data_IF_895461795660
#
_entry.id   IF_895461795660
#
_cell.length_a   1.000
_cell.length_b   1.000
_cell.length_c   1.000
_cell.angle_alpha   90.00
_cell.angle_beta   90.00
_cell.angle_gamma   90.00
#
_symmetry.space_group_name_H-M   'P 1'
#
loop_
_entity.id
_entity.type
_entity.pdbx_description
1 polymer ?
#
# COMPACT_ATOMS: atom_id res chain seq x y z
N UNK A 1 -69.04 14.41 32.26
CA UNK A 1 -70.29 13.49 31.49
C UNK A 1 -69.59 12.23 30.77
N UNK A 2 -69.74 10.92 30.89
CA UNK A 2 -69.92 9.84 30.63
C UNK A 2 -68.62 9.35 30.33
N UNK A 3 -67.33 8.67 30.73
CA UNK A 3 -68.08 6.81 30.59
C UNK A 3 -67.97 6.28 30.05
N UNK A 4 -66.57 5.33 29.24
CA UNK A 4 -66.70 4.00 28.70
C UNK A 4 -65.50 3.97 28.79
N UNK A 5 -65.35 3.07 30.50
CA UNK A 5 -64.33 1.33 30.78
C UNK A 5 -64.83 0.36 30.42
N UNK A 6 -64.53 -0.19 29.55
CA UNK A 6 -64.42 -1.72 28.92
C UNK A 6 -63.52 -2.72 28.76
N UNK A 7 -62.24 -2.63 30.07
CA UNK A 7 -62.69 -4.40 30.47
C UNK A 7 -61.47 -5.10 29.57
N UNK A 8 -61.01 -5.55 30.20
CA UNK A 8 -60.12 -7.21 30.07
C UNK A 8 -58.65 -7.14 29.75
N UNK A 9 -57.99 -6.90 30.68
CA UNK A 9 -57.16 -8.12 31.25
C UNK A 9 -56.28 -9.05 30.57
N UNK A 10 -55.54 -9.35 30.98
CA UNK A 10 -54.13 -10.84 31.27
C UNK A 10 -53.43 -11.27 29.54
N UNK A 11 -52.23 -10.83 29.79
CA UNK A 11 -51.48 -11.65 29.38
C UNK A 11 -51.22 -13.09 30.07
N UNK A 12 -51.61 -14.31 29.34
CA UNK A 12 -50.89 -15.62 29.93
C UNK A 12 -49.99 -16.16 28.40
N UNK A 13 -49.21 -16.47 28.90
CA UNK A 13 -48.57 -17.91 28.62
C UNK A 13 -47.78 -18.78 27.20
N UNK A 14 -46.90 -18.64 26.58
CA UNK A 14 -46.30 -19.69 25.85
C UNK A 14 -47.11 -21.45 26.34
N UNK A 15 -46.63 -22.49 25.33
CA UNK A 15 -45.80 -22.77 23.85
C UNK A 15 -47.15 -23.45 22.97
N UNK A 16 -46.38 -24.50 21.91
CA UNK A 16 -45.61 -25.61 21.98
C UNK A 16 -44.28 -25.51 20.78
N UNK A 17 -43.40 -26.13 22.09
CA UNK A 17 -42.04 -26.93 21.49
C UNK A 17 -41.30 -26.94 19.84
N UNK A 18 -40.27 -26.75 19.97
CA UNK A 18 -39.42 -26.98 18.88
C UNK A 18 -37.84 -26.54 19.22
N UNK A 19 -37.20 -26.96 20.29
CA UNK A 19 -36.21 -27.34 20.70
C UNK A 19 -35.03 -26.41 20.93
N UNK A 20 -34.91 -25.11 21.74
CA UNK A 20 -33.57 -24.95 21.92
C UNK A 20 -32.94 -25.93 22.50
N UNK A 21 -31.47 -26.37 21.82
CA UNK A 21 -30.23 -26.58 22.97
C UNK A 21 -29.88 -25.40 22.64
N UNK A 22 -28.65 -25.07 24.10
CA UNK A 22 -28.26 -23.92 24.21
C UNK A 22 -26.77 -23.56 23.18
N UNK A 23 -26.87 -22.17 22.89
CA UNK A 23 -26.16 -21.58 22.24
C UNK A 23 -24.99 -21.78 23.48
N UNK A 24 -23.84 -22.54 22.83
CA UNK A 24 -22.62 -22.66 22.88
C UNK A 24 -21.55 -22.83 21.90
N UNK A 25 -21.62 -21.81 21.65
CA UNK A 25 -20.04 -21.01 20.79
C UNK A 25 -18.88 -22.01 21.62
N UNK A 26 -18.28 -22.84 21.51
CA UNK A 26 -16.98 -23.02 21.98
C UNK A 26 -15.81 -22.65 21.17
N UNK A 27 -15.70 -21.26 21.63
CA UNK A 27 -14.49 -20.47 20.93
C UNK A 27 -13.24 -21.66 21.34
N UNK A 28 -12.73 -22.17 20.04
CA UNK A 28 -11.94 -22.90 20.70
C UNK A 28 -10.46 -22.34 21.21
N UNK A 29 -9.68 -22.51 21.99
CA UNK A 29 -8.91 -21.45 22.66
C UNK A 29 -7.79 -21.43 21.68
N UNK A 30 -7.29 -22.12 20.50
CA UNK A 30 -6.49 -22.06 19.51
C UNK A 30 -6.97 -21.08 18.73
N UNK A 31 -8.20 -20.72 18.30
CA UNK A 31 -8.94 -19.14 17.97
C UNK A 31 -8.75 -18.52 18.43
N UNK A 32 -9.12 -18.60 19.34
CA UNK A 32 -8.98 -17.15 20.48
C UNK A 32 -7.43 -16.68 20.39
N UNK A 33 -6.23 -17.38 20.23
CA UNK A 33 -5.12 -17.35 20.65
C UNK A 33 -4.56 -16.98 19.01
N UNK A 34 -5.43 -17.46 18.20
CA UNK A 34 -4.75 -16.73 16.49
C UNK A 34 -5.29 -15.41 16.44
N UNK A 35 -6.46 -15.11 16.65
CA UNK A 35 -6.84 -13.89 17.02
C UNK A 35 -6.53 -12.88 17.37
N UNK A 36 -5.79 -13.28 18.55
CA UNK A 36 -4.96 -12.31 19.54
C UNK A 36 -3.76 -12.18 18.81
N UNK A 37 -2.92 -13.18 18.26
CA UNK A 37 -1.55 -12.66 17.82
C UNK A 37 -1.98 -11.88 16.47
N UNK A 38 -3.21 -11.98 15.32
CA UNK A 38 -3.05 -11.65 14.32
C UNK A 38 -3.96 -10.07 15.05
N UNK A 39 -4.12 -9.80 15.94
CA UNK A 39 -4.40 -8.38 16.42
C UNK A 39 -3.08 -7.94 16.64
N UNK A 40 -2.46 -8.29 17.26
CA UNK A 40 -0.72 -8.56 18.02
C UNK A 40 -0.01 -7.96 16.70
N UNK A 41 -0.37 -8.13 15.58
CA UNK A 41 0.76 -8.17 14.03
C UNK A 41 -0.15 -6.85 13.29
N UNK A 42 -1.59 -7.15 13.63
CA UNK A 42 -2.12 -5.46 12.92
C UNK A 42 -1.96 -4.49 13.88
N UNK A 43 -1.26 -4.12 15.22
CA UNK A 43 -0.73 -3.12 15.78
C UNK A 43 0.53 -2.79 15.39
N UNK A 44 1.56 -3.60 14.40
CA UNK A 44 2.59 -3.78 14.46
C UNK A 44 2.88 -2.87 13.18
N UNK A 45 2.03 -2.85 12.05
CA UNK A 45 1.86 -2.49 10.65
C UNK A 45 1.00 -1.38 10.96
N UNK A 46 0.39 -0.81 11.93
CA UNK A 46 0.44 0.66 12.42
C UNK A 46 0.76 1.90 12.72
N UNK A 47 2.11 1.46 13.35
CA UNK A 47 3.12 2.18 14.04
C UNK A 47 4.53 2.62 13.33
N UNK A 48 4.45 4.03 12.86
CA UNK A 48 5.59 4.37 12.79
C UNK A 48 6.87 4.69 13.29
N UNK A 49 7.60 2.72 13.33
CA UNK A 49 8.22 2.07 13.64
C UNK A 49 9.90 2.33 13.00
N UNK A 50 9.80 3.44 11.73
CA UNK A 50 10.82 3.58 10.53
C UNK A 50 12.36 4.90 11.31
N UNK A 51 11.65 4.80 12.91
CA UNK A 51 12.83 5.80 13.15
C UNK A 51 14.00 4.77 14.23
N UNK A 52 14.17 4.14 14.01
CA UNK A 52 15.23 2.93 15.05
C UNK A 52 16.73 2.72 14.14
N UNK A 53 16.64 2.64 12.96
CA UNK A 53 17.71 3.04 12.36
C UNK A 53 18.75 3.74 12.00
N UNK A 54 18.72 4.97 12.60
CA UNK A 54 19.59 6.53 12.28
C UNK A 54 20.63 5.98 13.47
N UNK A 55 20.69 4.92 14.66
CA UNK A 55 22.18 5.20 15.49
C UNK A 55 22.73 3.78 15.64
N UNK A 56 22.80 2.89 14.49
CA UNK A 56 23.57 1.39 14.72
C UNK A 56 24.13 0.91 15.80
N UNK A 57 23.71 0.78 16.53
CA UNK A 57 23.36 -0.66 17.87
C UNK A 57 23.12 -1.40 17.71
N UNK A 58 23.61 -2.68 17.70
CA UNK A 58 23.06 -3.78 17.98
C UNK A 58 22.84 -4.29 19.55
N UNK A 59 21.26 -5.11 19.78
CA UNK A 59 21.09 -5.91 20.79
C UNK A 59 22.15 -6.90 21.59
N UNK A 60 22.57 -6.91 22.71
CA UNK A 60 23.38 -7.41 23.40
C UNK A 60 23.03 -9.11 23.57
N UNK A 61 21.72 -9.61 23.48
CA UNK A 61 21.52 -10.82 23.04
C UNK A 61 22.16 -11.47 21.75
N UNK A 62 22.83 -11.08 20.78
CA UNK A 62 23.35 -11.58 19.92
C UNK A 62 25.02 -12.20 20.08
N UNK A 63 25.59 -11.92 21.57
CA UNK A 63 27.25 -11.76 21.81
C UNK A 63 27.44 -13.12 22.70
N UNK A 64 27.27 -14.55 21.93
CA UNK A 64 27.70 -16.05 22.16
C UNK A 64 29.17 -16.24 22.76
N UNK A 65 29.30 -16.59 23.47
CA UNK A 65 30.98 -17.51 23.43
C UNK A 65 30.91 -19.02 22.78
N UNK A 66 32.03 -18.76 21.86
CA UNK A 66 32.44 -19.95 21.31
C UNK A 66 33.77 -20.90 22.51
N UNK A 67 33.22 -22.39 22.03
CA UNK A 67 34.65 -22.95 22.44
C UNK A 67 34.12 -24.07 22.62
N UNK A 68 34.09 -25.16 22.07
CA UNK A 68 34.97 -26.53 21.93
C UNK A 68 34.63 -27.24 23.57
N UNK A 69 34.66 -28.87 22.55
CA UNK A 69 35.88 -30.38 22.71
C UNK A 69 35.02 -31.11 23.69
N UNK A 70 34.58 -32.05 23.49
CA UNK A 70 35.19 -33.75 23.68
C UNK A 70 35.24 -34.25 25.09
N UNK A 71 34.49 -34.77 25.17
CA UNK A 71 34.69 -35.81 26.64
C UNK A 71 34.13 -37.17 26.23
N UNK A 72 34.42 -37.90 26.18
CA UNK A 72 34.03 -39.53 26.14
C UNK A 72 33.40 -40.20 27.73
N UNK A 73 31.87 -40.96 27.47
CA UNK A 73 32.03 -41.58 28.80
C UNK A 73 31.93 -42.62 28.08
N UNK A 74 32.39 -43.95 27.74
CA UNK A 74 31.62 -45.23 27.30
C UNK A 74 31.63 -46.23 28.76
N UNK A 75 30.48 -46.55 28.59
CA UNK A 75 29.22 -47.31 30.07
C UNK A 75 28.05 -47.93 29.68
N UNK A 76 28.00 -49.01 29.23
CA UNK A 76 28.35 -50.80 29.87
C UNK A 76 27.18 -51.69 29.86
N UNK A 77 27.86 -52.86 29.58
CA UNK A 77 26.86 -54.38 29.40
C UNK A 77 26.48 -54.31 28.75
N UNK A 78 27.13 -55.33 27.58
CA UNK A 78 26.66 -56.98 27.92
C UNK A 78 25.70 -57.36 28.46
N UNK A 79 25.70 -58.35 26.79
CA UNK A 79 24.19 -59.11 26.49
C UNK A 79 24.19 -59.53 25.71
N UNK A 80 25.23 -60.90 25.05
CA UNK A 80 25.31 -61.38 23.48
C UNK A 80 24.50 -62.44 24.09
N UNK A 81 22.91 -62.59 23.55
CA UNK A 81 22.53 -63.29 23.00
C UNK A 81 22.51 -64.23 22.17
N UNK A 82 23.43 -65.30 21.93
CA UNK A 82 24.14 -66.19 20.72
C UNK A 82 22.91 -67.22 20.72
N UNK A 83 22.27 -67.20 19.71
CA UNK A 83 21.13 -68.19 19.13
C UNK A 83 21.57 -68.44 17.85
N UNK A 84 22.27 -69.20 17.65
CA UNK A 84 22.54 -69.83 16.41
C UNK A 84 21.50 -70.32 15.64
N UNK A 85 21.86 -69.55 13.93
CA UNK A 85 20.33 -70.06 12.95
C UNK A 85 21.03 -69.36 11.37
N UNK A 86 21.26 -70.73 10.62
CA UNK A 86 21.28 -69.61 9.24
C UNK A 86 20.18 -68.89 8.41
N UNK A 87 19.00 -68.25 9.08
CA UNK A 87 17.36 -67.89 8.70
C UNK A 87 17.70 -66.37 9.70
N UNK A 88 18.80 -65.78 10.07
CA UNK A 88 18.40 -64.34 10.72
C UNK A 88 19.25 -63.26 9.90
N UNK A 89 20.15 -63.69 8.89
CA UNK A 89 20.30 -62.62 7.95
C UNK A 89 19.43 -62.13 7.07
N UNK A 90 18.36 -62.54 6.88
CA UNK A 90 17.16 -62.08 5.41
C UNK A 90 16.55 -61.12 6.60
N UNK A 91 16.33 -62.08 7.45
CA UNK A 91 15.67 -61.08 8.77
C UNK A 91 16.08 -59.46 9.44
N UNK A 92 17.45 -59.63 9.50
CA UNK A 92 18.07 -58.86 9.45
C UNK A 92 18.00 -57.60 8.67
N UNK A 93 18.56 -57.97 7.64
CA UNK A 93 18.67 -57.50 6.52
C UNK A 93 17.44 -56.54 5.71
N UNK A 94 16.00 -57.24 5.86
CA UNK A 94 14.68 -56.57 5.97
C UNK A 94 14.35 -55.74 6.54
N UNK A 95 14.42 -55.60 8.57
CA UNK A 95 14.21 -55.10 9.18
C UNK A 95 15.27 -53.85 9.14
N UNK A 96 16.63 -53.91 8.66
CA UNK A 96 17.60 -53.18 7.93
C UNK A 96 16.78 -52.00 7.14
N UNK A 97 16.58 -52.69 6.17
CA UNK A 97 16.06 -52.00 4.99
C UNK A 97 14.59 -51.71 5.24
N UNK A 98 13.43 -52.51 5.97
CA UNK A 98 12.61 -51.47 6.79
C UNK A 98 12.82 -50.48 7.64
N UNK A 99 14.11 -50.11 8.23
CA UNK A 99 14.60 -48.78 9.07
C UNK A 99 15.06 -48.06 8.26
N UNK A 100 15.50 -48.24 6.98
CA UNK A 100 16.39 -47.19 5.78
C UNK A 100 15.26 -46.76 5.16
N UNK A 101 14.21 -47.65 4.79
CA UNK A 101 13.19 -47.10 3.88
C UNK A 101 12.15 -46.08 4.49
N UNK A 102 11.97 -45.04 4.04
CA UNK A 102 11.56 -43.56 4.46
C UNK A 102 9.96 -44.26 4.41
N UNK A 103 9.30 -44.18 4.98
CA UNK A 103 8.01 -44.78 5.00
C UNK A 103 7.05 -43.46 3.73
N UNK A 104 6.18 -44.48 2.77
CA UNK A 104 5.96 -43.70 1.60
C UNK A 104 4.65 -42.54 2.16
N UNK A 105 4.34 -42.67 3.45
CA UNK A 105 3.55 -41.15 3.93
C UNK A 105 4.76 -40.32 4.42
N UNK A 106 5.63 -40.46 4.69
CA UNK A 106 6.71 -39.12 4.92
C UNK A 106 7.25 -39.01 3.12
N UNK A 107 7.51 -39.65 2.31
CA UNK A 107 7.74 -39.37 0.65
C UNK A 107 6.87 -38.27 0.78
N UNK A 108 5.59 -38.69 0.46
CA UNK A 108 4.21 -37.80 -0.26
C UNK A 108 4.30 -36.98 0.81
N UNK A 109 4.25 -36.75 1.94
CA UNK A 109 4.50 -35.35 2.91
C UNK A 109 5.29 -34.60 2.62
N UNK A 110 6.66 -35.14 2.20
CA UNK A 110 7.90 -34.35 1.73
C UNK A 110 7.72 -33.68 0.27
N UNK A 111 7.45 -34.03 -0.54
CA UNK A 111 6.78 -33.96 -2.32
C UNK A 111 5.68 -33.07 -1.78
N UNK A 112 4.58 -33.58 -0.95
CA UNK A 112 3.44 -32.20 -0.51
C UNK A 112 4.21 -30.67 -0.10
N UNK A 113 5.10 -31.29 0.49
CA UNK A 113 5.54 -29.69 1.68
C UNK A 113 6.77 -29.42 0.68
N UNK A 114 7.22 -29.61 -0.52
CA UNK A 114 7.90 -29.21 -1.51
C UNK A 114 6.98 -28.68 -2.62
N UNK A 115 6.28 -29.10 -3.10
CA UNK A 115 5.14 -28.39 -3.83
C UNK A 115 4.38 -27.52 -3.32
N UNK A 116 4.15 -27.78 -1.74
CA UNK A 116 3.44 -26.27 -1.28
C UNK A 116 4.69 -24.80 -0.92
N UNK A 117 5.64 -25.32 -0.93
CA UNK A 117 7.34 -24.26 -1.18
C UNK A 117 7.03 -23.60 -2.00
N UNK A 118 6.72 -24.60 -2.99
CA UNK A 118 7.54 -24.40 -4.32
C UNK A 118 6.28 -23.15 -5.53
N UNK A 119 4.84 -23.30 -4.80
CA UNK A 119 3.77 -22.53 -5.01
C UNK A 119 3.78 -21.39 -4.60
N UNK A 120 4.53 -21.12 -3.10
CA UNK A 120 4.53 -19.67 -2.55
C UNK A 120 5.48 -19.21 -2.82
N UNK A 121 7.11 -19.84 -3.24
CA UNK A 121 8.19 -18.87 -4.21
C UNK A 121 7.34 -18.87 -5.46
N UNK A 122 6.72 -19.29 -6.17
CA UNK A 122 6.36 -18.89 -7.68
C UNK A 122 5.25 -18.02 -7.37
N UNK A 123 4.29 -18.17 -6.52
CA UNK A 123 3.35 -16.64 -5.91
C UNK A 123 4.11 -15.26 -5.48
N UNK A 124 4.89 -15.85 -4.34
CA UNK A 124 6.07 -14.28 -4.42
C UNK A 124 6.85 -13.89 -5.32
N UNK A 125 7.19 -14.82 -6.42
CA UNK A 125 7.99 -14.49 -7.60
C UNK A 125 7.08 -13.50 -8.59
N UNK A 126 5.77 -13.69 -8.14
CA UNK A 126 4.83 -13.49 -9.54
C UNK A 126 4.73 -11.85 -8.51
N UNK A 127 3.99 -11.90 -7.42
CA UNK A 127 3.58 -10.58 -7.09
C UNK A 127 4.77 -9.70 -7.14
N UNK A 128 5.90 -9.78 -7.01
CA UNK A 128 7.32 -9.06 -7.43
C UNK A 128 7.20 -8.53 -8.76
N UNK A 129 7.00 -9.26 -9.81
CA UNK A 129 7.15 -8.94 -11.02
C UNK A 129 5.93 -7.83 -11.50
N UNK A 130 4.84 -8.21 -10.78
CA UNK A 130 3.50 -7.29 -10.73
C UNK A 130 3.33 -6.34 -10.41
N UNK A 131 4.24 -6.15 -9.16
CA UNK A 131 4.69 -4.88 -8.59
C UNK A 131 5.92 -4.40 -9.20
N UNK A 132 6.92 -4.48 -9.49
CA UNK A 132 8.07 -4.51 -10.50
C UNK A 132 7.36 -3.74 -11.83
N UNK A 133 6.43 -4.03 -12.59
CA UNK A 133 5.98 -4.04 -13.75
C UNK A 133 4.76 -2.52 -13.89
N UNK A 134 4.21 -2.71 -12.65
CA UNK A 134 3.32 -1.97 -11.95
C UNK A 134 3.81 -0.35 -11.83
N UNK A 135 5.13 -0.56 -11.20
CA UNK A 135 5.78 0.86 -10.97
C UNK A 135 6.40 1.08 -11.75
N UNK A 136 7.21 0.59 -13.08
CA UNK A 136 7.54 0.52 -14.17
C UNK A 136 6.34 1.76 -15.38
N UNK A 137 5.09 0.76 -15.39
CA UNK A 137 4.30 1.97 -16.28
C UNK A 137 3.93 2.79 -15.48
N UNK A 138 3.47 3.07 -14.04
CA UNK A 138 3.56 4.54 -13.13
C UNK A 138 4.43 5.74 -13.84
N UNK A 139 5.74 5.44 -13.40
CA UNK A 139 6.74 6.21 -14.26
C UNK A 139 6.55 6.34 -15.63
N UNK A 140 6.40 5.39 -16.55
CA UNK A 140 6.70 5.94 -17.93
C UNK A 140 4.95 6.74 -18.23
N UNK A 141 4.23 6.10 -17.29
CA UNK A 141 3.01 6.98 -17.55
C UNK A 141 3.32 8.68 -17.02
N UNK A 142 3.92 8.78 -15.63
CA UNK A 142 4.28 9.93 -15.18
C UNK A 142 4.96 11.15 -16.53
N UNK A 143 6.23 10.39 -16.59
CA UNK A 143 7.04 10.75 -17.93
C UNK A 143 6.19 11.09 -19.46
N UNK A 144 5.51 10.76 -19.55
CA UNK A 144 4.33 10.77 -20.81
C UNK A 144 3.07 12.17 -19.91
N UNK A 145 2.66 12.05 -18.96
CA UNK A 145 2.28 13.37 -18.59
C UNK A 145 2.79 14.32 -18.22
N UNK A 146 4.47 14.41 -18.08
CA UNK A 146 5.33 15.59 -17.88
C UNK A 146 5.49 15.70 -19.48
N UNK A 147 5.85 15.40 -20.60
CA UNK A 147 6.06 15.73 -21.88
C UNK A 147 4.85 16.48 -22.52
N UNK A 148 3.55 15.92 -22.02
CA UNK A 148 2.23 16.43 -22.61
C UNK A 148 2.10 17.72 -21.92
N UNK A 149 1.98 18.07 -20.89
CA UNK A 149 1.71 19.12 -20.01
C UNK A 149 3.50 20.27 -20.56
N UNK A 150 4.20 19.67 -20.81
CA UNK A 150 5.35 20.55 -21.31
C UNK A 150 5.46 20.82 -22.89
N UNK A 151 4.85 20.26 -23.61
CA UNK A 151 4.14 20.49 -24.91
C UNK A 151 2.95 21.47 -25.48
N UNK A 152 2.16 20.78 -24.44
CA UNK A 152 0.98 22.13 -24.38
C UNK A 152 1.44 23.29 -23.23
N UNK A 153 2.43 23.45 -22.73
CA UNK A 153 3.11 24.68 -22.30
C UNK A 153 3.39 25.14 -23.47
N UNK A 154 4.17 24.76 -23.96
CA UNK A 154 5.00 24.97 -25.59
C UNK A 154 4.31 25.71 -26.52
N UNK A 155 2.97 25.16 -26.58
CA UNK A 155 1.95 25.53 -27.52
C UNK A 155 1.15 26.74 -27.04
N UNK A 156 0.58 26.57 -26.04
CA UNK A 156 0.20 27.90 -25.56
C UNK A 156 0.93 28.93 -25.44
N UNK A 157 2.09 28.91 -25.01
CA UNK A 157 3.31 29.86 -25.23
C UNK A 157 3.32 30.32 -26.70
N UNK A 158 3.35 29.01 -28.02
CA UNK A 158 3.59 29.37 -29.18
C UNK A 158 2.42 30.70 -29.67
N UNK A 159 1.12 30.31 -29.16
CA UNK A 159 0.11 30.45 -29.27
C UNK A 159 -0.40 32.00 -28.98
N UNK A 160 0.14 32.42 -27.76
CA UNK A 160 0.08 33.88 -26.95
C UNK A 160 1.12 34.46 -27.73
N UNK A 161 1.98 34.33 -28.16
CA UNK A 161 3.09 35.13 -28.61
C UNK A 161 2.59 35.39 -30.87
N UNK A 162 1.92 34.06 -31.20
CA UNK A 162 1.62 35.01 -32.53
C UNK A 162 0.18 35.46 -32.17
N UNK A 163 -0.47 35.17 -31.16
CA UNK A 163 -1.64 36.65 -31.02
C UNK A 163 -1.21 37.55 -30.44
N UNK A 164 -0.09 37.65 -29.95
CA UNK A 164 0.34 39.07 -29.65
C UNK A 164 1.30 39.64 -30.61
N UNK A 165 1.70 38.88 -31.62
CA UNK A 165 2.72 39.51 -32.43
C UNK A 165 1.13 39.94 -34.11
N UNK A 166 0.45 39.22 -33.88
CA UNK A 166 -0.87 39.74 -34.94
C UNK A 166 -1.20 40.56 -34.17
N UNK A 167 -1.53 41.22 -33.20
CA UNK A 167 -2.19 42.20 -32.61
C UNK A 167 -1.22 43.15 -32.53
N UNK A 168 0.02 43.08 -32.98
CA UNK A 168 0.91 44.17 -33.02
C UNK A 168 0.87 44.62 -34.60
N UNK A 169 0.52 43.77 -35.36
CA UNK A 169 0.69 43.61 -36.88
C UNK A 169 -0.51 44.45 -37.38
N UNK A 170 -2.00 44.41 -36.46
CA UNK A 170 -2.70 44.81 -37.23
C UNK A 170 -2.84 46.78 -36.73
N UNK A 171 -2.25 46.98 -37.54
CA UNK A 171 -1.84 48.77 -37.23
C UNK A 171 -3.03 49.00 -38.44
N UNK A 172 -4.31 49.30 -38.40
CA UNK A 172 -4.86 50.35 -38.53
C UNK A 172 -4.63 52.01 -38.51
N UNK A 173 -4.44 52.69 -39.67
CA UNK A 173 -4.61 54.03 -39.04
C UNK A 173 -5.79 54.66 -38.41
N UNK A 174 -5.85 55.09 -37.46
CA UNK A 174 -6.92 55.79 -36.23
C UNK A 174 -6.66 54.55 -34.81
N UNK A 175 -6.15 53.23 -34.44
CA UNK A 175 -5.97 52.60 -33.82
C UNK A 175 -4.79 52.94 -32.56
N UNK A 176 -4.19 54.13 -32.86
CA UNK A 176 -2.80 54.66 -32.30
C UNK A 176 -2.74 54.78 -30.43
N UNK A 177 -4.47 55.27 -30.41
CA UNK A 177 -4.39 56.02 -29.22
C UNK A 177 -4.68 54.69 -28.14
N UNK A 178 -5.89 53.76 -28.84
CA UNK A 178 -6.38 52.63 -28.25
C UNK A 178 -5.43 51.41 -28.07
N UNK A 179 -3.91 51.74 -28.90
CA UNK A 179 -2.64 50.61 -28.21
C UNK A 179 -2.20 51.68 -27.31
N UNK A 180 -1.53 52.75 -27.61
CA UNK A 180 -1.41 53.60 -26.42
C UNK A 180 -1.91 52.93 -24.91
N UNK A 181 -3.51 52.62 -24.90
CA UNK A 181 -4.24 53.32 -23.71
C UNK A 181 -3.83 51.65 -23.61
N UNK A 182 -4.03 50.52 -24.36
CA UNK A 182 -3.60 49.34 -23.79
C UNK A 182 -2.45 48.68 -23.35
N UNK A 183 -1.49 49.71 -23.51
CA UNK A 183 -0.15 49.39 -22.76
C UNK A 183 0.26 50.08 -21.67
N UNK A 184 -1.17 51.19 -21.24
CA UNK A 184 -1.00 51.97 -20.08
C UNK A 184 -1.87 51.48 -18.55
N UNK A 185 -1.32 51.47 -17.35
CA UNK A 185 -2.17 50.75 -16.72
C UNK A 185 -2.45 51.70 -15.95
N UNK A 186 -4.00 51.92 -16.30
CA UNK A 186 -5.07 52.32 -15.71
C UNK A 186 -5.40 52.23 -14.18
N UNK A 187 -5.03 51.07 -13.68
CA UNK A 187 -5.20 50.55 -12.21
C UNK A 187 -4.67 51.30 -11.37
N UNK A 188 -6.04 51.86 -10.77
CA UNK A 188 -5.22 53.09 -9.30
C UNK A 188 -4.31 52.68 -8.18
N UNK A 189 -4.63 51.40 -8.17
CA UNK A 189 -4.08 50.15 -6.91
C UNK A 189 -2.64 50.30 -7.85
N UNK A 190 -2.02 49.69 -8.75
CA UNK A 190 -0.70 49.73 -9.26
C UNK A 190 0.19 50.36 -8.88
N UNK A 191 -0.04 52.07 -9.19
CA UNK A 191 1.04 52.93 -9.15
C UNK A 191 1.47 53.27 -7.82
N UNK A 192 2.56 52.95 -7.85
CA UNK A 192 3.83 52.93 -6.25
C UNK A 192 4.76 54.28 -6.51
N UNK A 193 4.15 55.09 -7.08
CA UNK A 193 4.86 56.39 -7.54
C UNK A 193 4.18 57.31 -6.43
N UNK A 194 4.91 58.61 -5.96
CA UNK A 194 4.06 59.60 -5.79
C UNK A 194 3.45 60.50 -6.53
N UNK A 195 3.90 60.36 -7.68
CA UNK A 195 3.78 61.29 -8.59
C UNK A 195 2.14 61.51 -9.29
N UNK A 196 1.22 62.72 -8.91
CA UNK A 196 -0.07 62.31 -9.69
C UNK A 196 -0.17 62.28 -11.09
N UNK A 197 -0.23 61.30 -11.43
CA UNK A 197 -0.69 61.13 -12.91
C UNK A 197 -2.15 61.02 -13.30
N UNK A 198 -2.48 61.73 -12.60
CA UNK A 198 -4.21 61.41 -12.69
C UNK A 198 -4.78 62.26 -14.23
N UNK A 199 -3.78 63.40 -13.80
CA UNK A 199 -4.34 64.01 -15.61
C UNK A 199 -3.87 63.76 -17.05
N UNK A 200 -2.68 62.67 -16.81
CA UNK A 200 -1.88 62.09 -17.96
C UNK A 200 -3.07 60.97 -18.17
N UNK A 201 -3.89 60.25 -17.33
CA UNK A 201 -4.44 59.19 -17.19
C UNK A 201 -6.13 59.76 -17.73
N UNK A 202 -6.16 60.88 -17.43
CA UNK A 202 -7.66 61.73 -17.90
C UNK A 202 -7.04 61.55 -19.21
N UNK A 203 -6.49 62.05 -20.00
CA UNK A 203 -5.88 62.60 -21.15
C UNK A 203 -5.61 61.51 -22.46
N UNK A 204 -5.49 60.54 -21.54
CA UNK A 204 -4.77 58.94 -22.53
C UNK A 204 -6.35 58.50 -22.41
N UNK A 205 -7.04 58.62 -21.63
CA UNK A 205 -8.24 57.68 -22.03
C UNK A 205 -9.60 58.68 -22.56
N UNK A 206 -9.58 60.01 -22.49
CA UNK A 206 -10.38 60.76 -23.90
C UNK A 206 -9.60 60.29 -25.43
N UNK A 207 -8.41 60.42 -25.21
CA UNK A 207 -7.74 59.84 -26.63
C UNK A 207 -8.16 58.69 -27.18
N UNK A 208 -8.30 57.25 -26.36
CA UNK A 208 -9.08 56.18 -26.41
C UNK A 208 -10.67 56.48 -27.27
N UNK A 209 -11.47 57.35 -26.49
CA UNK A 209 -12.95 57.17 -26.11
C UNK A 209 -13.16 57.93 -27.80
N UNK A 210 -12.67 59.48 -27.77
CA UNK A 210 -12.20 60.38 -28.93
C UNK A 210 -11.67 60.90 -29.55
N UNK A 211 -10.90 59.95 -30.72
CA UNK A 211 -9.82 59.82 -31.29
C UNK A 211 -9.97 61.84 -32.15
N UNK A 212 -8.68 61.69 -32.38
CA UNK A 212 -8.42 63.15 -33.00
C UNK A 212 -8.82 63.36 -34.54
N UNK A 213 -9.84 63.52 -35.06
CA UNK A 213 -10.52 63.92 -36.31
C UNK A 213 -8.80 64.23 -37.12
N UNK A 214 -8.62 63.58 -37.89
CA UNK A 214 -7.73 64.44 -38.99
C UNK A 214 -8.68 64.58 -40.06
#
# INVERSE_FOLDING_TARGET
MADMDLFGAQQPQQPPAGNGAPDGVEEDPAAAFLAQQETEMAGIENDEGYGILENGEVPEALQGPEGLGEGTSCGGGGGRGETNGPTNCYAAISQADRLQSEPESIRKWREEQKERLEQLDANSRKQEAEWKEKAIKELEEWYARQDENLEKTKASNRAAEEAFVNDAEDIFPGTEWERVAQLCDFNPKSSKQAKDVSRMRSVLISLKQAPLVR
#
